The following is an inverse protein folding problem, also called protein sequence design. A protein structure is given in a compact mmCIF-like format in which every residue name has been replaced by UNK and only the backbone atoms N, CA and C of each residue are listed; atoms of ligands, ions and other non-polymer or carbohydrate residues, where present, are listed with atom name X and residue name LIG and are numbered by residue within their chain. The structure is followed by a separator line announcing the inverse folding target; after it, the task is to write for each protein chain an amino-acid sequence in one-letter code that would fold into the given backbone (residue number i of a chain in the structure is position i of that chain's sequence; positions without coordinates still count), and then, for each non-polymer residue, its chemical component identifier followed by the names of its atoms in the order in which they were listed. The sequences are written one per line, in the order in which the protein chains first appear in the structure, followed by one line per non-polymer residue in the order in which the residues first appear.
data_IF_936035496424
#
_entry.id   IF_936035496424
#
_cell.length_a   1.000
_cell.length_b   1.000
_cell.length_c   1.000
_cell.angle_alpha   90.00
_cell.angle_beta   90.00
_cell.angle_gamma   90.00
#
_symmetry.space_group_name_H-M   'P 1'
#
loop_
_entity.id
_entity.type
_entity.pdbx_description
1 polymer ?
#
# COMPACT_ATOMS: atom_id res chain seq x y z
N UNK A 1 -34.59 -0.17 47.67
CA UNK A 1 -34.28 0.64 46.69
C UNK A 1 -33.40 0.36 45.73
N UNK A 2 -33.48 -0.91 44.93
CA UNK A 2 -32.37 -1.51 44.66
C UNK A 2 -32.54 -0.65 42.62
N UNK A 3 -31.55 0.03 42.36
CA UNK A 3 -31.60 0.70 41.12
C UNK A 3 -30.83 -0.33 40.33
N UNK A 4 -31.86 -0.82 39.35
CA UNK A 4 -31.36 -1.63 38.36
C UNK A 4 -30.77 -0.46 37.04
N UNK A 5 -29.09 -0.30 37.04
CA UNK A 5 -29.30 0.54 35.42
C UNK A 5 -29.20 -0.39 34.43
N UNK A 6 -30.16 0.36 33.27
CA UNK A 6 -30.05 -0.34 32.05
C UNK A 6 -28.63 0.13 31.70
N UNK A 7 -27.62 -1.05 31.18
CA UNK A 7 -26.69 -1.17 30.32
C UNK A 7 -27.59 -1.57 28.94
N UNK A 8 -27.58 -0.54 28.12
CA UNK A 8 -27.48 -0.86 26.95
C UNK A 8 -26.62 -1.79 26.20
N UNK A 9 -27.13 -2.68 25.22
CA UNK A 9 -25.67 -3.07 24.37
C UNK A 9 -24.57 -2.19 24.00
N UNK A 10 -23.48 -2.30 23.44
CA UNK A 10 -22.82 -1.75 22.90
C UNK A 10 -22.43 -2.22 21.62
N UNK A 11 -22.82 -1.59 20.23
CA UNK A 11 -22.62 -1.38 19.05
C UNK A 11 -21.09 -1.85 18.45
N UNK A 12 -21.08 -3.30 19.27
CA UNK A 12 -19.81 -4.04 18.75
C UNK A 12 -19.87 -4.35 16.97
N UNK A 13 -21.23 -4.61 16.55
CA UNK A 13 -20.77 -5.10 14.81
C UNK A 13 -20.73 -3.79 13.99
N UNK A 14 -20.70 -2.72 14.40
CA UNK A 14 -20.43 -1.12 13.43
C UNK A 14 -19.08 -0.93 13.65
N UNK A 15 -18.37 -0.81 14.29
CA UNK A 15 -16.90 -0.99 14.21
C UNK A 15 -16.16 -2.53 13.62
N UNK A 16 -16.37 -3.53 13.90
CA UNK A 16 -15.75 -4.52 12.95
C UNK A 16 -16.24 -4.58 11.69
N UNK A 17 -16.92 -4.26 11.27
CA UNK A 17 -17.71 -3.92 9.88
C UNK A 17 -16.65 -3.10 9.49
N UNK A 18 -16.32 -1.40 10.30
CA UNK A 18 -15.44 -0.42 9.48
C UNK A 18 -14.16 -0.89 9.28
N UNK A 19 -13.58 -1.63 10.17
CA UNK A 19 -12.55 -1.90 10.53
C UNK A 19 -11.83 -3.27 9.02
N UNK A 20 -12.96 -3.45 9.32
CA UNK A 20 -13.12 -4.89 8.06
C UNK A 20 -12.94 -4.29 6.43
N UNK A 21 -13.81 -3.26 6.55
CA UNK A 21 -13.69 -2.32 5.04
C UNK A 21 -12.53 -1.68 4.71
N UNK A 22 -12.04 -0.95 6.00
CA UNK A 22 -10.66 -0.29 5.87
C UNK A 22 -9.34 -1.21 5.43
N UNK A 23 -9.36 -2.52 5.98
CA UNK A 23 -8.07 -3.15 5.83
C UNK A 23 -8.20 -3.93 4.48
N UNK A 24 -9.23 -4.18 3.66
CA UNK A 24 -9.73 -4.35 2.38
C UNK A 24 -8.99 -3.38 1.35
N UNK A 25 -9.36 -1.87 1.80
CA UNK A 25 -9.03 -0.79 1.08
C UNK A 25 -7.57 -0.46 0.93
N UNK A 26 -6.93 -0.92 2.44
CA UNK A 26 -5.76 -1.05 2.35
C UNK A 26 -4.73 -2.04 1.23
N UNK A 27 -5.72 -3.09 1.18
CA UNK A 27 -5.36 -3.80 0.48
C UNK A 27 -5.05 -3.62 -1.06
N UNK A 28 -6.11 -3.04 -1.47
CA UNK A 28 -6.64 -3.36 -2.95
C UNK A 28 -5.97 -2.06 -2.88
N UNK A 29 -5.17 -0.93 -2.58
CA UNK A 29 -4.92 0.66 -2.92
C UNK A 29 -3.18 -0.03 -2.74
N UNK A 30 -2.55 -0.32 -2.25
CA UNK A 30 -1.56 -0.66 -1.75
C UNK A 30 -0.89 -1.75 -2.45
N UNK A 31 -1.82 -2.69 -2.90
CA UNK A 31 -1.59 -4.14 -3.34
C UNK A 31 -1.23 -3.81 -4.85
N UNK A 32 -1.62 -2.56 -5.69
CA UNK A 32 -1.01 -2.04 -6.60
C UNK A 32 0.18 -1.50 -6.98
N UNK A 33 1.04 -1.85 -5.85
CA UNK A 33 2.19 -1.03 -6.07
C UNK A 33 3.15 -1.87 -5.85
N UNK A 34 4.03 -2.23 -6.73
CA UNK A 34 4.82 -3.32 -6.93
C UNK A 34 5.65 -3.22 -5.67
N UNK A 35 6.54 -2.40 -5.60
CA UNK A 35 7.60 -1.82 -4.45
C UNK A 35 7.58 -1.01 -3.49
N UNK A 36 7.41 -0.92 -2.19
CA UNK A 36 7.44 -0.55 -1.29
C UNK A 36 8.76 -0.12 0.11
N UNK A 37 8.86 1.21 -0.36
CA UNK A 37 10.12 0.90 -0.08
C UNK A 37 10.32 2.12 1.26
N UNK A 38 10.03 2.08 2.73
CA UNK A 38 10.56 2.55 3.87
C UNK A 38 11.85 3.32 3.81
N UNK A 39 11.79 4.73 3.97
CA UNK A 39 12.86 5.88 4.71
C UNK A 39 12.60 6.28 5.60
N UNK A 40 13.78 5.43 7.02
CA UNK A 40 14.03 5.41 8.37
C UNK A 40 14.95 6.56 8.74
N UNK A 41 15.36 7.05 9.92
CA UNK A 41 16.21 7.74 10.38
C UNK A 41 15.98 7.77 11.86
N UNK A 42 17.08 7.48 12.69
CA UNK A 42 17.07 7.38 14.22
C UNK A 42 17.13 8.66 14.65
N UNK A 43 17.20 9.64 14.54
CA UNK A 43 17.03 11.04 14.76
C UNK A 43 16.94 12.35 13.70
N UNK A 44 16.07 13.45 14.12
CA UNK A 44 15.92 14.71 12.88
C UNK A 44 17.07 14.97 12.94
N UNK A 45 17.13 15.62 11.70
CA UNK A 45 18.25 16.41 10.90
C UNK A 45 19.02 16.00 10.46
N UNK A 46 19.12 14.20 10.04
CA UNK A 46 20.13 13.33 9.08
C UNK A 46 20.07 13.49 7.50
N UNK A 47 19.10 14.63 7.00
CA UNK A 47 18.82 14.81 5.65
C UNK A 47 17.47 13.66 5.29
N UNK A 48 17.03 12.89 6.32
CA UNK A 48 16.33 11.41 5.46
C UNK A 48 15.47 11.96 4.88
N UNK A 49 14.03 12.75 4.68
CA UNK A 49 13.50 13.61 3.52
C UNK A 49 14.20 13.96 2.34
N UNK A 50 15.11 14.50 2.68
CA UNK A 50 15.96 14.41 1.52
C UNK A 50 16.88 14.04 0.47
N UNK A 51 17.16 12.72 1.24
CA UNK A 51 17.30 11.46 0.66
C UNK A 51 16.09 10.66 -0.07
N UNK A 52 15.02 11.06 0.70
CA UNK A 52 14.06 10.05 0.37
C UNK A 52 13.25 10.51 -0.98
N UNK A 53 13.37 12.25 -0.71
CA UNK A 53 13.19 12.58 -2.39
C UNK A 53 13.74 12.59 -3.36
N UNK A 54 15.20 12.57 -3.31
CA UNK A 54 16.51 12.28 -4.55
C UNK A 54 16.65 10.80 -4.77
N UNK A 55 16.55 9.75 -4.03
CA UNK A 55 15.89 8.17 -4.29
C UNK A 55 14.56 7.99 -5.11
N UNK A 56 13.90 8.56 -4.66
CA UNK A 56 12.44 8.90 -5.58
C UNK A 56 12.55 9.55 -7.16
N UNK A 57 12.95 10.45 -7.10
CA UNK A 57 13.30 11.20 -8.15
C UNK A 57 14.59 10.38 -9.32
N UNK A 58 15.58 9.71 -8.28
CA UNK A 58 16.44 9.17 -9.11
C UNK A 58 15.88 7.98 -9.93
N UNK A 59 15.06 6.95 -8.87
CA UNK A 59 14.37 5.65 -9.41
C UNK A 59 13.36 5.92 -10.79
N UNK A 60 12.38 7.57 -10.78
CA UNK A 60 11.75 7.53 -11.88
C UNK A 60 12.57 8.10 -12.69
N UNK A 61 13.56 8.83 -12.81
CA UNK A 61 14.48 9.06 -14.11
C UNK A 61 15.17 7.62 -14.62
N UNK A 62 15.23 6.87 -14.06
CA UNK A 62 14.86 4.94 -14.77
C UNK A 62 14.13 4.75 -15.76
N UNK A 63 12.56 5.72 -15.56
CA UNK A 63 11.59 5.38 -16.42
C UNK A 63 10.96 4.29 -15.70
N UNK A 64 10.38 4.88 -14.40
CA UNK A 64 9.52 4.05 -13.15
C UNK A 64 8.47 5.17 -12.63
N UNK A 65 7.31 4.47 -12.40
CA UNK A 65 6.38 5.36 -11.65
C UNK A 65 6.33 5.25 -10.69
N UNK A 66 6.53 6.45 -9.56
CA UNK A 66 7.06 6.60 -8.47
C UNK A 66 5.96 7.23 -7.32
N UNK A 67 5.36 6.69 -6.25
CA UNK A 67 4.72 7.64 -5.48
C UNK A 67 5.60 8.30 -4.34
N UNK A 68 5.42 9.18 -3.20
CA UNK A 68 6.27 9.25 -2.60
C UNK A 68 5.28 9.95 -1.86
N UNK A 69 5.11 9.35 -0.20
CA UNK A 69 4.72 9.77 0.88
C UNK A 69 5.01 10.01 2.12
N UNK A 70 4.80 11.33 2.77
CA UNK A 70 5.54 11.87 3.42
C UNK A 70 4.50 11.90 4.54
N UNK A 71 4.93 10.98 5.55
CA UNK A 71 4.23 10.84 7.02
C UNK A 71 5.00 11.47 8.19
N UNK A 72 5.99 12.69 8.26
CA UNK A 72 6.59 13.17 9.25
C UNK A 72 5.60 14.28 9.53
N UNK A 73 4.93 13.87 10.91
CA UNK A 73 3.65 15.20 11.23
C UNK A 73 4.76 16.27 11.80
N UNK A 74 5.95 16.31 12.23
CA UNK A 74 6.72 17.47 12.91
C UNK A 74 7.57 18.46 12.08
N UNK A 75 7.53 18.20 10.69
CA UNK A 75 8.17 18.79 9.94
C UNK A 75 8.42 17.76 8.48
N UNK A 76 7.25 17.97 7.75
CA UNK A 76 6.85 17.75 6.46
C UNK A 76 7.46 18.55 5.42
N UNK A 77 9.00 17.55 5.03
CA UNK A 77 9.69 18.75 4.14
C UNK A 77 9.90 18.17 2.46
N UNK A 78 8.80 16.88 2.35
CA UNK A 78 8.69 16.86 1.10
C UNK A 78 7.84 17.68 0.14
N UNK A 79 6.99 19.34 0.31
CA UNK A 79 6.33 19.53 0.02
C UNK A 79 6.97 20.54 -0.51
N UNK A 80 7.85 21.22 0.37
CA UNK A 80 9.15 22.22 0.13
C UNK A 80 10.40 22.00 -0.79
N UNK A 81 10.76 20.74 -0.43
CA UNK A 81 11.47 20.06 -1.36
C UNK A 81 11.47 19.68 -2.72
N UNK A 82 9.95 20.09 -3.12
CA UNK A 82 9.74 19.42 -4.56
C UNK A 82 9.02 20.82 -5.17
N UNK A 83 8.81 21.79 -4.34
CA UNK A 83 8.12 23.20 -5.00
C UNK A 83 6.70 23.38 -5.21
N UNK A 84 5.96 22.02 -4.02
CA UNK A 84 4.43 21.90 -3.59
C UNK A 84 3.91 22.42 -2.57
N UNK A 85 4.58 23.24 -1.77
CA UNK A 85 3.92 24.42 -0.52
C UNK A 85 2.40 24.59 -0.85
N UNK A 86 2.36 25.05 -1.96
CA UNK A 86 0.73 25.95 -2.66
C UNK A 86 0.08 24.37 -3.31
N UNK A 87 0.36 23.28 -3.28
CA UNK A 87 -0.28 22.13 -3.52
C UNK A 87 -0.79 21.87 -2.69
N UNK A 88 -2.69 21.56 -3.46
CA UNK A 88 -3.70 21.01 -2.42
C UNK A 88 -3.79 19.81 -3.34
N UNK A 89 -4.18 18.37 -2.20
CA UNK A 89 -4.73 17.47 -2.79
C UNK A 89 -6.15 17.73 -3.11
N UNK A 90 -6.34 16.99 -3.85
CA UNK A 90 -7.92 16.91 -4.72
C UNK A 90 -8.76 15.14 -4.15
N UNK A 91 -10.13 15.22 -4.40
CA UNK A 91 -10.53 14.26 -3.91
C UNK A 91 -12.10 13.83 -5.59
N UNK A 92 -12.04 12.93 -5.67
CA UNK A 92 -12.82 12.43 -7.08
C UNK A 92 -14.42 12.29 -6.17
N UNK A 93 -14.30 12.51 -4.64
CA UNK A 93 -15.66 12.27 -3.81
C UNK A 93 -15.47 10.40 -3.81
N UNK A 94 -14.74 10.44 -3.77
CA UNK A 94 -14.29 8.30 -3.19
C UNK A 94 -13.12 8.58 -2.39
N UNK A 95 -11.93 9.06 -2.91
CA UNK A 95 -10.53 9.00 -3.00
C UNK A 95 -10.07 10.33 -2.58
N UNK A 96 -8.80 10.38 -2.07
CA UNK A 96 -7.81 11.55 -1.97
C UNK A 96 -6.89 11.36 -3.16
N UNK A 97 -6.91 12.21 -4.01
CA UNK A 97 -5.86 12.23 -5.03
C UNK A 97 -4.71 12.96 -5.04
N UNK A 98 -3.62 12.18 -5.11
CA UNK A 98 -2.08 12.66 -5.11
C UNK A 98 -1.53 13.95 -5.59
N UNK A 99 -1.19 14.70 -5.28
CA UNK A 99 -0.64 15.95 -6.14
C UNK A 99 1.13 15.79 -7.72
N UNK A 100 0.50 15.64 -8.53
CA UNK A 100 1.52 15.24 -9.80
C UNK A 100 2.83 16.54 -9.75
N UNK A 101 3.85 15.70 -9.37
CA UNK A 101 5.01 16.35 -9.37
C UNK A 101 5.55 16.28 -10.82
N UNK A 102 5.25 15.25 -11.59
CA UNK A 102 6.14 15.05 -12.50
C UNK A 102 4.46 14.45 -13.30
N UNK A 103 4.88 13.54 -14.54
CA UNK A 103 3.90 12.97 -15.20
C UNK A 103 4.35 11.30 -14.33
N UNK A 104 5.25 11.14 -13.71
CA UNK A 104 5.64 10.05 -13.49
C UNK A 104 5.77 9.51 -11.72
N UNK A 105 5.94 10.88 -10.96
CA UNK A 105 6.14 11.17 -9.80
C UNK A 105 4.52 11.79 -9.08
N UNK A 106 4.16 10.81 -8.06
CA UNK A 106 2.85 11.38 -7.20
C UNK A 106 3.48 11.30 -5.65
N UNK A 107 2.62 12.60 -5.23
CA UNK A 107 3.52 13.17 -3.73
C UNK A 107 2.24 12.97 -3.15
N UNK A 108 2.17 12.93 -1.86
CA UNK A 108 1.31 13.18 -0.88
C UNK A 108 1.94 12.83 0.50
N UNK A 109 1.48 14.30 0.90
CA UNK A 109 2.31 14.63 2.27
C UNK A 109 1.21 15.27 3.34
N UNK A 110 1.81 14.68 4.60
CA UNK A 110 0.50 15.44 5.72
C UNK A 110 0.52 17.07 5.52
N UNK A 111 1.43 17.47 4.75
CA UNK A 111 2.06 18.77 5.18
C UNK A 111 0.43 19.36 3.90
N UNK A 112 0.10 18.81 3.08
CA UNK A 112 -0.96 19.53 2.19
C UNK A 112 -2.36 19.53 3.51
N UNK A 113 -2.58 18.96 4.38
CA UNK A 113 -3.32 18.85 5.26
C UNK A 113 -3.01 19.71 6.23
N UNK A 114 -2.50 20.35 6.58
CA UNK A 114 -2.31 21.28 7.41
C UNK A 114 -2.81 22.88 6.76
N UNK A 115 -3.52 23.60 7.28
CA UNK A 115 -4.40 24.63 7.24
C UNK A 115 -3.18 25.71 6.84
N UNK A 116 -2.17 25.91 7.47
CA UNK A 116 -0.70 26.53 7.59
C UNK A 116 0.41 25.77 7.95
N UNK A 117 1.43 26.15 7.09
CA UNK A 117 3.00 25.34 6.85
C UNK A 117 3.41 25.78 8.52
N UNK A 118 3.48 26.81 8.90
CA UNK A 118 3.73 27.45 10.39
C UNK A 118 3.25 26.60 11.27
N UNK A 119 2.19 26.43 11.13
CA UNK A 119 0.76 25.53 12.67
C UNK A 119 1.74 24.75 13.18
N UNK A 120 2.08 24.55 14.22
CA UNK A 120 2.39 23.73 15.39
C UNK A 120 1.66 22.68 15.23
N UNK A 121 2.06 21.00 14.73
CA UNK A 121 0.89 19.97 15.19
C UNK A 121 0.81 19.72 16.10
N UNK A 122 -0.04 19.94 17.12
CA UNK A 122 -0.14 19.66 18.14
C UNK A 122 -1.53 18.37 18.19
N UNK A 123 -1.30 17.48 17.56
CA UNK A 123 -2.37 16.13 17.41
C UNK A 123 -2.67 15.39 18.36
N UNK A 124 -3.50 14.68 18.98
CA UNK A 124 -3.07 13.76 20.08
C UNK A 124 -3.12 12.38 19.08
N UNK A 125 -2.14 11.45 19.91
CA UNK A 125 -1.68 10.15 19.24
C UNK A 125 -3.19 9.44 17.70
N UNK A 126 -4.43 9.11 18.98
CA UNK A 126 -4.94 8.50 17.90
C UNK A 126 -6.02 9.67 17.09
N UNK A 127 -5.61 10.98 16.85
CA UNK A 127 -5.51 11.63 15.42
C UNK A 127 -4.94 11.17 14.13
N UNK A 128 -3.25 11.16 15.00
CA UNK A 128 -2.19 11.35 13.89
C UNK A 128 -2.06 9.72 13.51
N UNK A 129 -2.77 8.74 14.22
CA UNK A 129 -3.13 7.48 13.68
C UNK A 129 -3.97 7.12 12.45
N UNK A 130 -4.98 8.08 12.80
CA UNK A 130 -6.09 7.76 11.42
C UNK A 130 -5.76 8.46 10.39
N UNK A 131 -4.90 9.51 10.55
CA UNK A 131 -4.33 10.70 9.21
C UNK A 131 -3.96 9.11 8.58
N UNK A 132 -2.74 9.08 9.50
CA UNK A 132 -1.77 8.17 8.56
C UNK A 132 -2.43 6.69 7.79
N UNK A 133 -3.52 6.33 9.02
CA UNK A 133 -4.37 5.41 7.67
C UNK A 133 -5.10 5.87 6.76
N UNK A 134 -5.98 6.98 6.94
CA UNK A 134 -6.37 7.74 5.62
C UNK A 134 -5.66 7.59 4.93
N UNK A 135 -4.04 8.43 4.85
CA UNK A 135 -3.47 8.37 3.68
C UNK A 135 -2.87 7.01 3.01
N UNK A 136 -3.27 6.20 3.88
CA UNK A 136 -2.59 4.80 3.32
C UNK A 136 -4.00 4.13 2.40
N UNK A 137 -5.53 4.29 3.08
CA UNK A 137 -6.17 3.91 2.64
C UNK A 137 -7.01 4.18 1.79
N UNK A 138 -6.74 5.24 1.75
CA UNK A 138 -8.16 6.40 0.75
C UNK A 138 -6.98 7.16 -0.51
N UNK A 139 -5.78 6.92 -0.81
CA UNK A 139 -5.17 7.85 -1.52
C UNK A 139 -5.29 6.92 -2.40
N UNK A 140 -5.49 7.18 -4.42
CA UNK A 140 -5.67 6.82 -5.12
C UNK A 140 -4.31 7.24 -6.18
N UNK A 141 -3.33 5.90 -5.58
CA UNK A 141 -1.67 6.27 -6.08
C UNK A 141 -2.09 6.02 -7.92
N UNK A 142 -2.78 4.71 -7.75
CA UNK A 142 -2.89 4.21 -9.09
C UNK A 142 -1.74 3.04 -9.18
N UNK A 143 -1.58 2.46 -10.62
CA UNK A 143 -0.34 2.09 -10.39
C UNK A 143 0.87 2.46 -10.29
N UNK A 144 1.72 1.68 -9.14
CA UNK A 144 3.41 2.55 -9.35
C UNK A 144 4.21 1.57 -9.45
N UNK A 145 5.51 1.02 -9.65
CA UNK A 145 6.11 0.40 -9.61
C UNK A 145 7.11 0.83 -8.32
N UNK A 146 7.11 1.85 -7.51
CA UNK A 146 7.49 2.30 -6.17
C UNK A 146 6.86 3.29 -5.66
N UNK A 147 6.50 3.74 -4.46
CA UNK A 147 5.96 3.99 -3.48
C UNK A 147 7.26 3.84 -2.31
N UNK A 148 7.91 5.44 -2.35
CA UNK A 148 8.96 5.85 -1.42
C UNK A 148 8.28 6.31 -0.05
N UNK A 149 8.46 5.92 1.03
CA UNK A 149 7.81 6.60 2.60
C UNK A 149 8.67 7.13 3.07
N UNK A 150 8.22 8.34 3.43
CA UNK A 150 9.11 9.06 4.24
C UNK A 150 8.97 9.21 5.52
N UNK A 151 9.27 8.84 6.48
CA UNK A 151 8.75 7.84 7.53
C UNK A 151 9.11 9.46 8.89
N UNK A 152 8.75 9.49 10.36
CA UNK A 152 8.94 10.22 11.11
C UNK A 152 10.12 9.90 11.60
N UNK A 153 10.95 10.70 12.37
CA UNK A 153 12.40 10.36 12.68
C UNK A 153 12.37 9.90 14.10
N UNK A 154 13.33 8.58 14.14
CA UNK A 154 13.56 7.66 15.57
C UNK A 154 12.70 6.59 15.26
N UNK A 155 12.46 6.05 16.46
CA UNK A 155 11.65 4.33 16.76
C UNK A 155 10.62 4.54 17.59
N UNK A 156 10.31 5.39 17.93
CA UNK A 156 9.18 5.66 18.34
C UNK A 156 7.71 5.11 18.18
N UNK A 157 6.65 5.49 18.74
CA UNK A 157 4.89 5.12 18.59
C UNK A 157 4.90 5.32 16.74
N UNK A 158 4.98 6.92 16.51
CA UNK A 158 4.81 7.36 14.95
C UNK A 158 5.05 6.27 14.06
N UNK A 159 6.51 5.77 13.93
CA UNK A 159 7.38 4.64 12.83
C UNK A 159 7.00 3.94 12.91
N UNK A 160 6.49 3.40 14.57
CA UNK A 160 5.77 1.88 14.66
C UNK A 160 4.45 2.01 14.13
N UNK A 161 3.82 2.76 13.94
CA UNK A 161 2.46 2.86 13.61
C UNK A 161 2.41 2.61 12.07
N UNK A 162 3.08 3.45 11.30
CA UNK A 162 3.44 3.54 9.90
C UNK A 162 3.76 2.11 9.33
N UNK A 163 4.74 1.63 10.46
CA UNK A 163 5.59 0.45 9.68
C UNK A 163 4.57 -0.50 9.54
N UNK A 164 3.62 -0.65 11.01
CA UNK A 164 1.78 -1.95 11.37
C UNK A 164 1.16 -2.13 9.90
N UNK A 165 0.93 -0.53 9.33
CA UNK A 165 -0.36 -0.23 8.72
C UNK A 165 0.39 -0.54 7.39
N UNK A 166 1.77 -0.72 6.78
CA UNK A 166 2.16 -0.77 5.31
C UNK A 166 2.16 -2.41 4.88
N UNK A 167 0.99 -3.25 4.46
CA UNK A 167 1.20 -4.46 4.13
C UNK A 167 2.68 -4.79 3.02
N UNK A 168 3.36 -5.86 3.41
CA UNK A 168 4.68 -6.30 2.27
C UNK A 168 4.86 -5.80 1.97
N UNK A 169 6.12 -4.70 3.05
CA UNK A 169 7.04 -3.85 2.79
C UNK A 169 8.09 -4.57 2.40
N UNK A 170 8.94 -3.86 1.35
CA UNK A 170 10.09 -5.23 0.62
C UNK A 170 11.17 -4.48 1.68
N UNK A 171 11.76 -3.33 2.07
CA UNK A 171 12.35 -3.02 3.03
C UNK A 171 12.37 -1.30 3.26
N UNK A 172 12.82 -1.16 4.14
CA UNK A 172 13.73 -0.16 4.71
C UNK A 172 15.36 -0.02 4.61
N UNK A 173 15.24 1.75 4.19
CA UNK A 173 16.81 2.35 3.47
C UNK A 173 16.81 3.05 5.02
N UNK A 174 17.89 2.86 5.64
CA UNK A 174 18.52 4.06 7.38
C UNK A 174 19.22 4.84 6.54
N UNK A 175 19.10 6.15 6.77
CA UNK A 175 19.77 7.01 6.86
C UNK A 175 20.23 7.52 7.72
N UNK A 176 21.61 7.88 7.71
CA UNK A 176 22.10 7.98 8.95
C UNK A 176 23.60 9.59 8.57
N UNK A 177 24.52 9.78 9.52
CA UNK A 177 25.31 10.97 9.11
C UNK A 177 26.41 9.90 9.75
N UNK A 178 27.81 10.50 9.31
CA UNK A 178 29.03 9.96 9.67
C UNK A 178 29.80 10.14 11.68
N UNK A 179 28.64 10.72 12.56
CA UNK A 179 28.92 11.23 13.14
C UNK A 179 28.61 10.10 14.20
N UNK A 180 29.61 9.89 15.58
CA UNK A 180 29.89 8.75 16.15
C UNK A 180 28.37 8.56 17.75
N UNK A 181 27.29 10.03 17.46
CA UNK A 181 26.91 10.29 18.39
C UNK A 181 25.07 9.12 17.53
N UNK A 182 25.53 9.30 15.86
CA UNK A 182 24.50 8.79 15.59
C UNK A 182 24.49 6.94 15.18
N UNK A 183 25.48 6.33 15.86
CA UNK A 183 25.71 5.01 15.65
C UNK A 183 24.76 4.45 16.33
N UNK A 184 24.52 4.49 17.65
CA UNK A 184 23.86 4.05 18.21
C UNK A 184 22.05 4.54 17.68
N UNK A 185 21.93 4.91 17.14
CA UNK A 185 20.71 5.53 16.44
C UNK A 185 20.20 4.53 15.29
N UNK A 186 21.97 4.42 14.24
CA UNK A 186 21.62 3.20 13.48
C UNK A 186 20.89 1.84 13.92
N UNK A 187 21.63 1.44 14.89
CA UNK A 187 21.52 0.22 15.51
C UNK A 187 19.84 0.18 16.09
N UNK A 188 19.51 1.38 16.56
CA UNK A 188 18.00 0.91 17.03
C UNK A 188 17.31 1.21 15.95
N UNK A 189 17.41 1.82 14.72
CA UNK A 189 16.45 2.07 13.59
C UNK A 189 16.94 -0.04 13.38
N UNK A 190 17.73 -0.58 12.88
CA UNK A 190 18.02 -1.93 12.91
C UNK A 190 17.16 -2.63 13.25
N UNK A 191 17.42 -2.85 14.78
CA UNK A 191 16.07 -3.35 15.70
C UNK A 191 14.96 -3.26 15.43
N UNK A 192 14.72 -2.39 15.44
CA UNK A 192 13.39 -1.47 15.03
C UNK A 192 12.62 -2.04 13.60
N UNK A 193 13.54 -2.46 12.45
CA UNK A 193 12.69 -2.93 11.54
C UNK A 193 13.09 -4.67 11.68
N UNK A 194 14.16 -5.26 12.67
CA UNK A 194 13.91 -6.25 12.55
C UNK A 194 12.36 -7.11 13.67
N UNK A 195 12.08 -6.05 14.45
CA UNK A 195 10.97 -5.73 15.34
C UNK A 195 9.67 -6.04 14.43
N UNK A 196 9.55 -5.21 13.68
CA UNK A 196 8.68 -5.23 12.62
C UNK A 196 8.58 -6.00 11.41
N UNK A 197 9.60 -6.86 11.39
CA UNK A 197 9.59 -7.85 9.99
C UNK A 197 10.13 -7.12 8.58
N UNK A 198 10.61 -6.15 8.91
CA UNK A 198 10.83 -5.49 7.88
C UNK A 198 12.78 -5.46 7.73
N UNK A 199 13.30 -5.75 6.25
CA UNK A 199 13.97 -6.09 5.70
C UNK A 199 14.86 -4.83 5.58
N UNK A 200 15.82 -4.83 6.07
CA UNK A 200 16.95 -3.56 5.62
C UNK A 200 17.55 -3.04 4.17
N UNK A 201 17.35 -2.99 3.48
CA UNK A 201 18.12 -2.89 1.96
C UNK A 201 19.44 -1.96 2.04
N UNK A 202 19.79 -1.02 3.08
CA UNK A 202 20.69 -0.77 3.30
C UNK A 202 20.76 0.64 4.05
N UNK A 203 21.79 0.58 4.47
CA UNK A 203 22.04 1.86 4.80
C UNK A 203 22.69 2.95 4.02
N UNK A 204 22.72 4.27 4.36
CA UNK A 204 22.58 5.78 3.67
C UNK A 204 23.83 6.62 4.52
N UNK A 205 24.78 6.68 4.16
CA UNK A 205 25.62 7.93 5.44
C UNK A 205 25.25 9.15 4.75
N UNK A 206 24.49 9.82 4.78
CA UNK A 206 24.39 11.33 4.35
C UNK A 206 25.43 12.13 5.11
N UNK A 207 25.85 13.34 4.64
CA UNK A 207 26.38 14.48 5.12
C UNK A 207 28.12 13.97 4.92
N UNK A 208 28.73 12.96 4.37
CA UNK A 208 30.10 12.06 4.34
C UNK A 208 30.54 12.96 3.82
N UNK A 209 32.13 13.58 4.51
CA UNK A 209 32.22 14.92 3.92
C UNK A 209 32.07 16.40 3.00
N UNK A 210 32.49 16.52 2.20
CA UNK A 210 31.92 18.21 1.49
C UNK A 210 33.05 17.73 -0.15
N UNK A 211 32.30 18.26 -0.73
CA UNK A 211 32.75 18.36 -2.44
C UNK A 211 33.30 19.99 -2.41
N UNK A 212 34.40 20.24 -1.95
CA UNK A 212 35.27 21.48 -2.41
C UNK A 212 34.75 22.23 -3.85
N UNK A 213 34.07 23.55 -3.38
CA UNK A 213 33.68 23.91 -4.89
C UNK A 213 34.67 24.74 -5.58
N UNK A 214 35.91 24.76 -5.12
CA UNK A 214 37.00 25.12 -5.87
C UNK A 214 37.80 23.86 -7.04
N UNK A 215 38.38 22.72 -6.03
CA UNK A 215 38.94 21.95 -6.61
C UNK A 215 38.22 20.64 -7.02
N UNK A 216 37.14 20.45 -6.37
CA UNK A 216 36.21 19.08 -6.57
C UNK A 216 36.55 17.61 -6.08
N UNK A 217 37.71 18.19 -4.82
CA UNK A 217 37.88 17.36 -4.02
C UNK A 217 37.09 16.79 -2.60
N UNK A 218 36.93 16.01 -2.18
CA UNK A 218 35.88 15.80 -1.02
C UNK A 218 36.72 15.72 0.31
N UNK A 219 36.62 16.31 0.82
CA UNK A 219 37.22 17.05 2.70
C UNK A 219 36.26 16.03 3.00
N UNK A 220 37.17 15.52 4.18
CA UNK A 220 36.54 14.90 5.56
C UNK A 220 36.22 15.89 6.72
N UNK A 221 34.93 16.64 6.65
CA UNK A 221 34.37 17.92 7.58
C UNK A 221 34.42 16.55 9.11
N UNK A 222 33.55 16.00 9.40
CA UNK A 222 33.72 14.57 10.15
C UNK A 222 34.27 13.64 10.23
N UNK A 223 34.29 12.42 11.24
CA UNK A 223 35.13 11.07 10.70
C UNK A 223 33.89 10.99 9.74
N UNK A 224 34.00 9.63 9.05
CA UNK A 224 33.81 8.82 8.05
C UNK A 224 33.47 7.44 7.96
N UNK A 225 32.60 6.90 7.61
CA UNK A 225 32.78 5.42 7.72
C UNK A 225 32.10 5.23 8.89
N UNK A 226 31.50 5.60 9.65
CA UNK A 226 30.85 4.88 10.86
C UNK A 226 29.70 3.97 10.93
N UNK A 227 28.44 4.62 9.95
CA UNK A 227 27.84 4.07 9.11
C UNK A 227 27.89 2.48 8.62
N UNK A 228 28.85 2.85 8.12
CA UNK A 228 29.72 1.92 6.82
C UNK A 228 29.87 0.79 7.93
N UNK A 229 30.69 0.87 8.89
CA UNK A 229 31.23 -0.32 9.62
C UNK A 229 30.06 -0.62 10.59
N UNK A 230 28.75 0.44 11.18
CA UNK A 230 27.89 -0.06 11.53
C UNK A 230 27.42 -1.14 10.50
N UNK A 231 26.68 -0.62 9.51
CA UNK A 231 26.04 -2.10 8.63
C UNK A 231 26.97 -2.83 8.60
N UNK A 232 27.99 -3.51 8.59
CA UNK A 232 28.91 -4.52 8.59
C UNK A 232 28.57 -5.05 10.16
N UNK A 233 29.18 -4.37 11.44
CA UNK A 233 28.73 -5.11 12.49
C UNK A 233 27.52 -5.50 12.36
N UNK A 234 26.27 -4.77 11.75
CA UNK A 234 24.74 -5.01 12.06
C UNK A 234 24.58 -6.52 10.85
N UNK A 235 25.43 -6.76 10.09
CA UNK A 235 24.83 -7.72 8.95
C UNK A 235 24.28 -7.18 8.10
N UNK A 236 23.91 -5.68 7.54
CA UNK A 236 22.92 -5.14 6.63
C UNK A 236 23.81 -4.74 5.42
N UNK A 237 23.52 -4.17 4.42
CA UNK A 237 24.16 -3.78 3.43
C UNK A 237 23.73 -2.38 3.64
N UNK A 238 25.36 -1.95 2.99
CA UNK A 238 26.10 -0.51 2.48
C UNK A 238 25.54 0.11 1.48
N UNK A 239 24.31 1.22 1.30
CA UNK A 239 24.28 1.81 -0.13
C UNK A 239 25.15 2.92 -0.47
N UNK A 240 25.76 3.34 0.33
CA UNK A 240 27.07 4.51 0.10
C UNK A 240 27.15 5.74 1.01
N UNK A 241 27.75 6.63 0.48
CA UNK A 241 28.03 7.67 1.24
C UNK A 241 27.71 8.67 0.26
N UNK A 242 26.75 9.86 0.74
CA UNK A 242 26.34 11.06 -0.02
C UNK A 242 27.04 12.06 1.02
N UNK A 243 28.24 13.17 0.03
CA UNK A 243 28.95 13.97 0.47
C UNK A 243 28.14 15.23 0.48
N UNK A 244 28.17 15.93 1.28
CA UNK A 244 27.83 17.71 1.64
C UNK A 244 28.26 18.10 0.39
N UNK A 245 27.46 18.87 -0.47
CA UNK A 245 27.19 19.98 -1.61
C UNK A 245 26.42 20.55 -1.49
N UNK A 246 27.12 22.14 -1.65
CA UNK A 246 26.35 23.43 -1.44
C UNK A 246 25.01 23.49 -2.17
N UNK A 247 25.11 22.59 -3.68
CA UNK A 247 24.31 22.92 -4.31
C UNK A 247 23.30 21.77 -4.03
N UNK A 248 23.12 20.92 -3.44
CA UNK A 248 21.99 19.88 -2.74
C UNK A 248 21.15 21.31 -1.59
N UNK A 249 21.54 22.05 -1.14
CA UNK A 249 20.86 23.20 -0.19
C UNK A 249 20.19 24.37 -0.98
N UNK A 250 21.16 24.31 -1.84
CA UNK A 250 19.88 25.39 -3.20
C UNK A 250 19.46 24.95 -3.59
N UNK A 251 19.30 23.79 -4.11
CA UNK A 251 18.17 23.15 -5.05
C UNK A 251 17.28 22.88 -4.22
N UNK A 252 17.31 22.27 -2.96
CA UNK A 252 16.28 21.83 -1.35
C UNK A 252 15.26 22.91 -1.50
N UNK A 253 16.26 24.32 -1.36
CA UNK A 253 15.70 25.53 -0.76
C UNK A 253 14.53 26.09 -1.79
N UNK A 254 15.15 25.51 -3.28
CA UNK A 254 14.36 26.47 -4.74
C UNK A 254 13.35 25.38 -4.80
N UNK A 255 13.04 24.17 -4.18
CA UNK A 255 11.99 23.06 -4.92
C UNK A 255 12.52 22.42 -5.56
N UNK A 256 13.75 22.10 -6.18
CA UNK A 256 14.59 21.57 -7.51
C UNK A 256 14.80 20.45 -6.93
N UNK A 257 14.48 19.26 -7.71
CA UNK A 257 15.57 18.09 -7.01
C UNK A 257 16.52 17.19 -7.63
N UNK A 258 17.47 17.64 -6.39
CA UNK A 258 18.76 17.73 -6.87
C UNK A 258 19.77 16.80 -7.72
N UNK A 259 19.56 15.41 -8.13
CA UNK A 259 19.25 14.90 -8.76
C UNK A 259 19.04 15.02 -10.45
N UNK A 260 17.74 15.53 -10.33
CA UNK A 260 17.72 15.96 -11.67
C UNK A 260 18.35 17.05 -12.48
N UNK A 261 18.45 17.63 -11.84
CA UNK A 261 19.18 19.07 -11.98
C UNK A 261 20.98 19.35 -11.82
N UNK A 262 21.55 18.19 -11.14
CA UNK A 262 22.90 18.46 -11.30
C UNK A 262 23.44 17.10 -11.17
N UNK A 263 23.14 16.30 -12.23
CA UNK A 263 23.21 14.75 -12.35
C UNK A 263 24.77 14.20 -12.69
N UNK A 264 26.03 15.56 -12.85
CA UNK A 264 26.76 15.13 -12.94
C UNK A 264 28.02 15.29 -11.82
N UNK A 265 27.42 15.72 -10.92
CA UNK A 265 28.10 15.91 -9.73
C UNK A 265 28.55 15.02 -9.15
N UNK A 266 29.09 14.89 -7.67
CA UNK A 266 29.58 13.89 -7.03
C UNK A 266 28.39 13.01 -5.69
N UNK A 267 27.66 14.16 -5.48
CA UNK A 267 26.53 13.58 -4.59
C UNK A 267 25.19 12.83 -5.74
N UNK A 268 25.22 13.37 -7.17
CA UNK A 268 24.05 12.71 -7.67
C UNK A 268 24.32 11.30 -8.11
N UNK A 269 25.91 11.32 -8.56
CA UNK A 269 26.24 9.97 -8.92
C UNK A 269 26.42 9.32 -7.70
N UNK A 270 26.56 9.55 -6.10
CA UNK A 270 26.31 8.60 -5.15
C UNK A 270 25.10 8.66 -5.11
N UNK A 271 23.79 9.40 -5.36
CA UNK A 271 22.58 9.09 -5.46
C UNK A 271 22.18 7.48 -6.21
N UNK A 272 22.76 7.72 -7.74
CA UNK A 272 22.21 7.05 -8.41
C UNK A 272 23.31 5.19 -8.06
N UNK A 273 23.94 5.36 -7.43
CA UNK A 273 24.62 4.44 -7.50
C UNK A 273 23.88 3.75 -5.41
N UNK A 274 23.52 4.22 -4.75
CA UNK A 274 23.11 3.95 -3.62
C UNK A 274 21.46 3.45 -4.20
N UNK A 275 20.77 4.02 -5.47
CA UNK A 275 19.34 3.51 -6.15
C UNK A 275 19.60 1.74 -6.99
N UNK A 276 20.86 1.27 -7.38
CA UNK A 276 21.37 0.27 -8.10
C UNK A 276 20.79 -0.78 -7.61
N UNK A 277 20.48 -1.56 -6.22
CA UNK A 277 20.31 -2.04 -5.24
C UNK A 277 18.92 -2.11 -5.27
N UNK A 278 18.07 -1.51 -5.37
CA UNK A 278 17.28 -0.65 -5.08
C UNK A 278 15.92 -1.34 -6.39
N UNK A 279 16.26 -1.11 -7.49
CA UNK A 279 16.42 -1.46 -9.06
C UNK A 279 16.09 -2.63 -8.89
N UNK A 280 16.97 -3.32 -8.63
CA UNK A 280 17.14 -4.79 -8.87
C UNK A 280 16.14 -5.66 -7.50
N UNK A 281 15.61 -5.10 -7.04
CA UNK A 281 14.51 -6.08 -5.99
C UNK A 281 13.49 -6.84 -6.84
N UNK A 282 13.51 -7.89 -6.67
CA UNK A 282 12.63 -8.96 -7.77
C UNK A 282 11.41 -8.01 -7.42
N UNK A 283 10.63 -8.26 -8.91
CA UNK A 283 9.43 -7.68 -9.15
C UNK A 283 8.55 -8.65 -8.51
N UNK A 284 7.90 -7.84 -7.44
CA UNK A 284 6.68 -8.64 -6.64
C UNK A 284 5.83 -8.83 -7.67
N UNK A 285 4.95 -9.98 -8.02
CA UNK A 285 3.65 -10.01 -8.62
C UNK A 285 2.32 -9.58 -7.91
N UNK A 286 2.60 -8.28 -8.46
CA UNK A 286 1.35 -7.28 -8.03
C UNK A 286 0.19 -8.26 -7.89
N UNK A 287 -0.73 -8.62 -6.51
CA UNK A 287 -2.15 -8.73 -6.47
C UNK A 287 -2.93 -7.79 -7.56
N UNK A 288 -2.57 -7.69 -9.04
CA UNK A 288 -3.71 -7.14 -9.86
C UNK A 288 -5.01 -7.59 -8.95
N UNK A 289 -5.30 -6.91 -8.06
CA UNK A 289 -6.89 -6.44 -7.53
C UNK A 289 -7.69 -5.70 -8.64
N UNK A 290 -6.83 -5.95 -10.25
CA UNK A 290 -7.95 -5.94 -11.30
C UNK A 290 -8.66 -6.87 -11.33
N UNK A 291 -9.80 -6.57 -12.66
CA UNK A 291 -10.27 -7.99 -13.36
C UNK A 291 -9.16 -8.72 -13.63
N UNK A 292 -8.96 -9.85 -13.57
CA UNK A 292 -8.02 -10.70 -13.99
C UNK A 292 -7.96 -11.17 -15.17
N UNK A 293 -6.71 -10.36 -16.10
CA UNK A 293 -6.59 -10.77 -17.41
C UNK A 293 -7.06 -11.61 -18.04
N UNK A 294 -7.38 -12.84 -17.64
CA UNK A 294 -7.51 -14.25 -18.20
C UNK A 294 -9.02 -14.85 -17.97
N UNK A 295 -10.03 -13.22 -17.17
CA UNK A 295 -11.36 -13.30 -17.62
C UNK A 295 -11.88 -12.27 -19.39
N UNK A 296 -12.49 -13.20 -19.89
CA UNK A 296 -13.14 -12.68 -21.00
C UNK A 296 -14.11 -11.47 -20.57
N UNK A 297 -13.56 -10.27 -21.16
CA UNK A 297 -14.57 -9.34 -20.97
C UNK A 297 -15.82 -9.53 -21.37
N UNK A 298 -16.87 -9.63 -20.50
CA UNK A 298 -18.63 -9.70 -20.31
C UNK A 298 -18.69 -8.91 -21.69
N UNK A 299 -19.34 -9.15 -22.43
CA UNK A 299 -20.18 -8.74 -23.28
C UNK A 299 -21.64 -7.52 -22.66
N UNK A 300 -21.91 -6.81 -23.43
CA UNK A 300 -23.11 -5.86 -22.60
C UNK A 300 -24.34 -6.65 -23.19
N UNK A 301 -25.15 -6.69 -22.02
CA UNK A 301 -26.35 -7.64 -22.14
C UNK A 301 -25.90 -9.08 -21.47
N UNK A 302 -24.76 -9.81 -21.28
CA UNK A 302 -24.72 -11.23 -20.81
C UNK A 302 -24.91 -11.36 -19.10
N UNK A 303 -25.21 -11.93 -18.87
CA UNK A 303 -24.78 -12.36 -17.45
C UNK A 303 -23.75 -13.07 -16.97
N UNK A 304 -22.94 -12.84 -15.71
CA UNK A 304 -22.16 -13.30 -15.00
C UNK A 304 -22.27 -14.05 -13.68
N UNK A 305 -22.70 -15.60 -13.81
CA UNK A 305 -23.14 -16.37 -12.84
C UNK A 305 -21.93 -17.07 -12.06
N UNK A 306 -22.01 -17.03 -11.11
CA UNK A 306 -20.84 -17.84 -9.63
C UNK A 306 -21.50 -18.88 -9.36
N UNK A 307 -20.53 -19.60 -9.48
CA UNK A 307 -20.94 -21.45 -8.18
C UNK A 307 -19.88 -21.60 -7.70
N UNK A 308 -19.42 -21.79 -6.38
CA UNK A 308 -18.91 -21.96 -5.72
C UNK A 308 -18.77 -23.43 -5.60
N UNK A 309 -17.59 -24.16 -5.88
CA UNK A 309 -17.44 -25.76 -6.43
C UNK A 309 -16.12 -26.51 -5.00
N UNK A 310 -16.76 -27.44 -4.42
CA UNK A 310 -15.75 -28.29 -3.94
C UNK A 310 -15.98 -29.53 -4.58
N UNK A 311 -15.16 -30.28 -4.84
CA UNK A 311 -14.90 -31.70 -5.57
C UNK A 311 -15.65 -31.73 -6.45
N UNK A 312 -15.54 -30.89 -7.62
CA UNK A 312 -15.82 -30.45 -8.83
C UNK A 312 -17.55 -30.25 -8.74
N UNK A 313 -18.03 -30.33 -7.84
CA UNK A 313 -19.76 -29.63 -7.75
C UNK A 313 -20.14 -28.73 -7.06
N UNK A 314 -21.27 -28.07 -7.24
CA UNK A 314 -21.48 -27.20 -6.58
C UNK A 314 -21.74 -27.57 -4.78
N UNK A 315 -20.85 -26.39 -4.10
CA UNK A 315 -20.82 -26.53 -2.58
C UNK A 315 -21.71 -26.54 -1.48
N UNK A 316 -22.54 -27.38 -0.96
CA UNK A 316 -23.29 -27.29 -0.29
C UNK A 316 -22.85 -25.96 1.20
N UNK A 317 -21.65 -26.11 1.67
CA UNK A 317 -21.78 -24.56 2.28
C UNK A 317 -20.50 -23.83 1.40
N UNK A 318 -21.07 -22.64 1.47
CA UNK A 318 -20.35 -21.77 0.94
C UNK A 318 -19.04 -21.30 1.26
N UNK A 319 -18.64 -21.68 2.38
CA UNK A 319 -17.28 -21.15 3.48
C UNK A 319 -16.16 -22.58 3.04
N UNK A 320 -16.57 -23.52 1.84
CA UNK A 320 -16.07 -24.74 2.07
C UNK A 320 -15.34 -24.73 0.34
N UNK A 321 -15.61 -23.86 -0.37
CA UNK A 321 -15.44 -24.32 -1.59
C UNK A 321 -13.61 -23.60 -2.22
N UNK A 322 -13.02 -24.87 -3.20
CA UNK A 322 -11.64 -24.65 -3.31
C UNK A 322 -11.63 -24.02 -4.80
N UNK A 323 -12.39 -23.73 -5.33
CA UNK A 323 -12.72 -22.90 -6.65
C UNK A 323 -14.10 -22.04 -6.82
N UNK A 324 -13.87 -21.16 -8.03
CA UNK A 324 -15.04 -21.25 -8.07
C UNK A 324 -15.15 -21.04 -9.64
N UNK A 325 -16.43 -21.44 -10.20
CA UNK A 325 -16.73 -21.47 -11.94
C UNK A 325 -17.86 -20.33 -11.58
N UNK A 326 -17.31 -19.51 -12.72
CA UNK A 326 -17.87 -18.35 -13.88
C UNK A 326 -18.77 -18.78 -14.74
N UNK A 327 -19.69 -18.50 -15.13
CA UNK A 327 -20.12 -18.43 -16.46
C UNK A 327 -20.83 -17.61 -17.11
N UNK A 328 -20.36 -16.71 -17.76
CA UNK A 328 -20.94 -15.98 -19.11
C UNK A 328 -22.34 -16.74 -19.54
N UNK A 329 -23.68 -16.28 -19.41
CA UNK A 329 -24.91 -16.75 -20.09
C UNK A 329 -25.55 -15.46 -20.57
N UNK A 330 -26.00 -15.80 -21.62
CA UNK A 330 -27.25 -15.29 -22.68
C UNK A 330 -28.35 -15.57 -22.05
N UNK A 331 -28.91 -14.92 -21.37
CA UNK A 331 -30.31 -14.96 -20.61
C UNK A 331 -31.67 -15.10 -21.61
N UNK A 332 -31.96 -14.19 -23.01
CA UNK A 332 -32.30 -14.68 -24.05
C UNK A 332 -32.57 -15.70 -24.50
N UNK A 333 -31.20 -16.61 -25.04
CA UNK A 333 -31.12 -17.86 -25.40
C UNK A 333 -31.03 -18.69 -24.71
N UNK A 334 -31.12 -18.55 -23.39
CA UNK A 334 -30.98 -19.20 -22.41
C UNK A 334 -29.58 -20.29 -22.23
N UNK A 335 -28.16 -20.18 -23.08
CA UNK A 335 -27.16 -20.64 -23.61
C UNK A 335 -26.05 -20.28 -22.42
N UNK A 336 -24.62 -21.06 -22.23
CA UNK A 336 -23.92 -20.55 -21.88
C UNK A 336 -22.61 -20.59 -22.58
N UNK A 337 -22.46 -19.63 -22.35
CA UNK A 337 -21.16 -18.84 -23.70
C UNK A 337 -20.03 -19.00 -23.45
N UNK A 338 -19.31 -18.78 -22.10
CA UNK A 338 -18.35 -19.36 -21.65
C UNK A 338 -18.27 -20.19 -19.92
N UNK A 339 -17.34 -20.87 -19.71
CA UNK A 339 -17.10 -21.05 -18.60
C UNK A 339 -15.48 -20.62 -18.17
N UNK A 340 -15.34 -20.08 -16.98
CA UNK A 340 -13.86 -19.59 -16.61
C UNK A 340 -13.81 -20.55 -14.89
N UNK A 341 -12.42 -21.17 -14.76
CA UNK A 341 -12.28 -21.65 -12.88
C UNK A 341 -11.20 -20.74 -13.00
N UNK A 342 -12.16 -20.39 -10.82
CA UNK A 342 -10.44 -19.60 -10.30
C UNK A 342 -10.96 -20.36 -9.25
N UNK A 343 -9.45 -20.68 -8.66
CA UNK A 343 -9.06 -20.99 -7.54
C UNK A 343 -9.39 -19.95 -6.40
N UNK A 344 -10.40 -20.73 -5.34
CA UNK A 344 -11.04 -19.83 -4.54
C UNK A 344 -9.98 -19.01 -3.49
N UNK A 345 -10.00 -17.68 -3.06
CA UNK A 345 -9.08 -16.63 -2.15
C UNK A 345 -9.48 -17.32 -1.21
N UNK A 346 -8.10 -16.92 -0.01
CA UNK A 346 -8.59 -17.40 1.46
C UNK A 346 -9.63 -16.86 2.31
N UNK A 347 -10.34 -17.80 2.61
CA UNK A 347 -11.75 -17.86 3.28
C UNK A 347 -11.34 -16.67 4.56
N UNK A 348 -11.40 -15.47 4.09
CA UNK A 348 -11.74 -14.03 4.86
C UNK A 348 -13.11 -13.77 5.04
N UNK A 349 -13.60 -13.34 6.20
CA UNK A 349 -14.80 -12.93 6.33
C UNK A 349 -15.48 -11.59 5.08
N UNK A 350 -15.73 -11.74 4.33
CA UNK A 350 -15.85 -10.16 3.48
C UNK A 350 -15.20 -10.26 1.99
N UNK A 351 -13.89 -10.97 1.78
CA UNK A 351 -13.25 -11.25 0.51
C UNK A 351 -13.74 -11.27 -0.44
N UNK A 352 -14.65 -12.47 -0.31
CA UNK A 352 -15.41 -13.48 -1.27
C UNK A 352 -16.23 -12.20 -2.39
N UNK A 353 -17.07 -11.42 -1.50
CA UNK A 353 -18.21 -10.66 -2.12
C UNK A 353 -17.61 -9.64 -3.21
N UNK A 354 -16.30 -9.04 -2.79
CA UNK A 354 -15.08 -7.75 -3.16
C UNK A 354 -15.10 -8.71 -4.62
N UNK A 355 -14.27 -9.61 -4.42
CA UNK A 355 -13.48 -10.87 -5.37
C UNK A 355 -14.29 -11.02 -6.40
N UNK A 356 -15.37 -11.12 -6.12
CA UNK A 356 -16.30 -11.72 -6.75
C UNK A 356 -16.77 -10.30 -7.57
N UNK A 357 -17.33 -9.07 -7.39
CA UNK A 357 -17.70 -7.85 -7.44
C UNK A 357 -16.98 -7.40 -8.65
N UNK A 358 -15.42 -7.69 -8.34
CA UNK A 358 -14.46 -7.14 -9.07
C UNK A 358 -14.82 -7.75 -10.49
N UNK A 359 -14.92 -8.73 -10.69
CA UNK A 359 -15.37 -9.90 -11.68
C UNK A 359 -16.31 -9.66 -12.02
N UNK A 360 -17.12 -8.63 -12.49
CA UNK A 360 -18.28 -8.65 -12.68
C UNK A 360 -19.24 -9.56 -12.56
N UNK A 361 -19.57 -10.24 -11.55
CA UNK A 361 -20.47 -11.24 -11.22
C UNK A 361 -21.78 -11.03 -11.28
N UNK A 362 -22.65 -11.34 -11.62
CA UNK A 362 -23.93 -10.35 -11.28
C UNK A 362 -24.94 -11.48 -10.45
N UNK A 363 -25.21 -12.90 -10.46
CA UNK A 363 -25.67 -13.95 -9.63
C UNK A 363 -24.70 -14.72 -9.43
N UNK A 364 -25.03 -14.95 -7.79
CA UNK A 364 -24.37 -16.13 -6.65
C UNK A 364 -25.08 -17.46 -6.72
N UNK A 365 -24.89 -18.61 -7.25
CA UNK A 365 -25.70 -19.94 -6.84
C UNK A 365 -25.24 -20.57 -6.00
N UNK A 366 -25.23 -20.68 -4.93
CA UNK A 366 -24.49 -21.43 -3.63
C UNK A 366 -25.60 -22.38 -3.24
N UNK A 367 -25.08 -23.35 -2.60
CA UNK A 367 -25.92 -24.58 -1.75
C UNK A 367 -26.31 -24.02 -0.16
N UNK A 368 -25.61 -23.62 0.02
CA UNK A 368 -25.98 -23.05 1.89
C UNK A 368 -24.96 -21.54 1.95
N UNK A 369 -25.38 -20.81 2.37
CA UNK A 369 -24.41 -19.24 2.58
C UNK A 369 -25.17 -18.74 3.90
N UNK A 370 -24.45 -18.30 5.42
CA UNK A 370 -25.02 -17.16 6.09
C UNK A 370 -25.40 -15.97 5.74
N UNK A 371 -26.43 -15.68 6.56
CA UNK A 371 -27.06 -14.45 6.35
C UNK A 371 -26.35 -13.28 6.59
N UNK A 372 -25.40 -13.36 7.20
CA UNK A 372 -24.50 -12.32 7.57
C UNK A 372 -23.79 -11.80 5.69
N UNK A 373 -22.98 -13.24 4.89
CA UNK A 373 -22.77 -13.23 3.36
C UNK A 373 -23.53 -12.95 2.67
N UNK A 374 -24.68 -13.23 2.71
CA UNK A 374 -25.77 -12.68 1.81
C UNK A 374 -25.75 -11.35 1.73
N UNK A 375 -25.65 -10.60 3.16
CA UNK A 375 -26.14 -9.40 3.07
C UNK A 375 -25.08 -8.56 2.41
N UNK A 376 -23.76 -9.25 2.50
CA UNK A 376 -22.42 -8.61 1.88
C UNK A 376 -22.46 -8.96 0.40
N UNK A 377 -22.95 -9.79 -0.03
CA UNK A 377 -23.21 -9.72 -1.37
C UNK A 377 -24.34 -9.28 -2.56
N UNK A 378 -25.04 -8.50 -1.50
CA UNK A 378 -25.76 -7.89 -2.08
C UNK A 378 -25.89 -6.70 -2.03
N UNK A 379 -24.98 -6.03 -0.98
CA UNK A 379 -24.41 -4.80 -0.71
C UNK A 379 -23.85 -4.69 -2.07
N UNK A 380 -22.82 -5.44 -2.88
CA UNK A 380 -22.07 -5.36 -3.91
C UNK A 380 -22.84 -5.21 -5.45
N UNK A 381 -24.05 -5.51 -5.24
CA UNK A 381 -25.16 -5.54 -6.37
C UNK A 381 -25.04 -7.21 -6.78
N UNK A 382 -24.58 -7.87 -5.94
CA UNK A 382 -24.65 -9.37 -6.86
C UNK A 382 -26.29 -10.20 -6.14
N UNK A 383 -26.82 -10.18 -7.13
CA UNK A 383 -28.14 -11.06 -6.80
C UNK A 383 -27.64 -12.62 -5.88
N UNK A 384 -28.04 -12.73 -4.73
CA UNK A 384 -28.01 -14.18 -4.20
C UNK A 384 -29.07 -15.14 -4.10
N UNK A 385 -28.62 -16.39 -4.62
CA UNK A 385 -29.35 -17.62 -4.80
C UNK A 385 -29.01 -19.00 -4.14
N UNK A 386 -29.81 -19.56 -2.47
CA UNK A 386 -29.11 -20.38 -2.09
C UNK A 386 -30.05 -21.14 -2.08
N UNK A 387 -29.61 -22.48 -1.76
CA UNK A 387 -30.64 -23.56 -1.63
C UNK A 387 -30.28 -24.79 -2.55
N UNK A 388 -29.42 -24.33 -3.90
CA UNK A 388 -29.53 -25.23 -4.88
C UNK A 388 -28.93 -26.52 -4.30
N UNK A 389 -29.09 -27.36 -5.22
CA UNK A 389 -28.60 -28.87 -5.25
C UNK A 389 -27.29 -28.92 -5.25
N UNK A 390 -26.53 -29.83 -4.77
CA UNK A 390 -25.20 -30.26 -4.55
C UNK A 390 -24.61 -31.12 -6.63
N UNK A 391 -24.73 -30.01 -7.27
CA UNK A 391 -24.78 -30.60 -8.83
C UNK A 391 -23.65 -29.77 -9.00
N UNK A 392 -23.55 -30.54 -10.41
CA UNK A 392 -22.43 -30.08 -11.61
C UNK A 392 -22.82 -28.88 -12.08
N UNK A 393 -21.66 -27.87 -11.80
CA UNK A 393 -21.75 -26.28 -11.98
C UNK A 393 -22.54 -26.40 -13.13
N UNK A 394 -22.11 -26.39 -14.48
CA UNK A 394 -22.97 -26.70 -15.55
C UNK A 394 -24.40 -26.83 -15.72
N UNK A 395 -24.63 -27.85 -15.00
CA UNK A 395 -26.30 -28.30 -14.89
C UNK A 395 -26.70 -27.14 -14.10
N UNK A 396 -26.63 -26.81 -12.59
CA UNK A 396 -27.14 -25.78 -12.04
C UNK A 396 -27.50 -24.51 -12.49
N UNK A 397 -26.76 -24.17 -13.23
CA UNK A 397 -26.46 -22.64 -13.98
C UNK A 397 -27.52 -23.09 -15.68
N UNK A 398 -27.58 -24.31 -15.76
CA UNK A 398 -28.72 -24.80 -17.09
C UNK A 398 -29.96 -24.20 -16.18
N UNK A 399 -30.31 -25.01 -15.40
CA UNK A 399 -31.45 -25.22 -14.42
C UNK A 399 -31.89 -23.39 -14.04
N UNK A 400 -31.22 -22.75 -13.78
CA UNK A 400 -31.06 -21.56 -13.91
C UNK A 400 -31.71 -20.75 -14.64
N UNK A 401 -30.82 -20.64 -16.06
CA UNK A 401 -31.72 -20.62 -17.08
C UNK A 401 -32.89 -20.64 -17.61
N UNK A 402 -33.40 -22.08 -17.17
CA UNK A 402 -34.58 -22.94 -17.42
C UNK A 402 -35.93 -22.46 -16.57
N UNK A 403 -35.35 -21.57 -15.42
CA UNK A 403 -36.15 -21.42 -14.36
C UNK A 403 -36.25 -22.76 -13.27
N UNK A 404 -35.86 -23.58 -13.98
CA UNK A 404 -36.14 -24.98 -13.22
C UNK A 404 -35.14 -25.37 -11.70
N UNK A 405 -34.58 -24.47 -11.62
CA UNK A 405 -33.76 -24.05 -10.48
C UNK A 405 -34.36 -24.44 -9.28
N UNK A 406 -33.87 -25.39 -8.51
CA UNK A 406 -34.88 -25.66 -7.55
C UNK A 406 -34.12 -24.94 -5.56
N UNK A 407 -34.03 -24.02 -5.05
CA UNK A 407 -34.00 -23.20 -4.53
C UNK A 407 -34.56 -23.36 -3.12
N UNK A 408 -33.98 -24.04 -1.51
CA UNK A 408 -34.76 -24.70 -0.23
C UNK A 408 -34.38 -23.63 0.62
N UNK A 409 -34.53 -24.19 1.66
CA UNK A 409 -34.08 -23.31 2.82
C UNK A 409 -32.65 -23.26 3.19
N UNK A 410 -31.95 -21.81 4.21
CA UNK A 410 -30.48 -21.95 4.37
C UNK A 410 -30.15 -22.87 5.15
N UNK A 411 -29.15 -24.41 4.40
CA UNK A 411 -28.35 -25.05 5.49
C UNK A 411 -27.90 -24.39 6.65
N UNK A 412 -27.05 -23.60 6.14
CA UNK A 412 -26.02 -22.87 7.34
C UNK A 412 -26.63 -22.13 8.38
N UNK A 413 -26.46 -23.03 9.19
CA UNK A 413 -27.27 -22.65 11.17
C UNK A 413 -25.73 -23.01 11.56
N UNK A 414 -24.39 -21.90 11.30
CA UNK A 414 -23.39 -21.80 11.68
C UNK A 414 -23.29 -20.61 12.78
#
# INVERSE_FOLDING_TARGET
MGNKKNDKPENKGGENLKKFTEDADLKSNLGRIKHKIMVLSGKGGVGKSTVAANIAVAIALEGKKVGILDTDFHGPSIPTLLNLNDARPTSDGKSILPVNFTDDIKVMSIGFMLPNHDDAVIWRGPMKMNVIKQLLTEVNWGDLDYLVIDFPPGTGDEPLSVAQLIPGSDGAIIVTTPQDLSINDVKKCINFCRQVNVPVLGVVENMSGLVCPHCKNVIDIFKKGGGEAMAAQMGVPFLGRIPIEPMIVEASDAGKPFVYHYSKTEAAKAFSKAVEPILHIPERETSKSGPDENLPAKKDGNLRIAVPVAQGRLSAHFGHCEEFALFDVDTEAKEILAETRLAAPPHEPGLLPVWLAERQTDVILAGGMGQRAQGLFTDKGIKVCIGASADEPQKVVTAYLNGELILGDNICDH
#
